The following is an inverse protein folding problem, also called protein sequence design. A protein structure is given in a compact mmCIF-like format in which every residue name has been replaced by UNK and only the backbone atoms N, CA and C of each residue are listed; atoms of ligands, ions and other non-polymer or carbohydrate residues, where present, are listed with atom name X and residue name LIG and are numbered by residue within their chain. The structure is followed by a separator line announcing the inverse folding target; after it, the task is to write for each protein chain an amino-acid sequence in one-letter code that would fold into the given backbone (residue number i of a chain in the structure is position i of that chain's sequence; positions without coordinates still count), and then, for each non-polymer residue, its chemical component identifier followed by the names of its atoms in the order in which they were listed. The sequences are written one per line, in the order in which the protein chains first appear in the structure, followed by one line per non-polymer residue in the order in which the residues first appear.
data_IF_447869014835
#
_entry.id   IF_447869014835
#
_cell.length_a   1.000
_cell.length_b   1.000
_cell.length_c   1.000
_cell.angle_alpha   90.00
_cell.angle_beta   90.00
_cell.angle_gamma   90.00
#
_symmetry.space_group_name_H-M   'P 1'
#
loop_
_entity.id
_entity.type
_entity.pdbx_description
1 polymer ?
#
# COMPACT_ATOMS: atom_id res chain seq x y z
N UNK A 1 -22.99 -12.97 -22.77
CA UNK A 1 -21.59 -12.86 -23.27
C UNK A 1 -20.57 -12.17 -22.44
N UNK A 2 -19.17 -13.13 -21.89
CA UNK A 2 -18.66 -12.62 -21.00
C UNK A 2 -17.68 -11.31 -21.17
N UNK A 3 -17.55 -10.97 -20.03
CA UNK A 3 -16.72 -9.18 -20.19
C UNK A 3 -15.40 -9.66 -20.68
N UNK A 4 -15.06 -9.09 -21.58
CA UNK A 4 -13.70 -9.32 -21.91
C UNK A 4 -12.60 -8.45 -21.05
N UNK A 5 -12.90 -7.84 -20.48
CA UNK A 5 -12.08 -7.16 -19.26
C UNK A 5 -11.55 -7.82 -17.70
N UNK A 6 -12.53 -8.86 -17.36
CA UNK A 6 -12.37 -9.95 -16.36
C UNK A 6 -11.88 -10.79 -16.35
N UNK A 7 -11.80 -11.63 -17.64
CA UNK A 7 -11.18 -12.83 -17.60
C UNK A 7 -12.49 -14.24 -16.97
N UNK A 8 -13.18 -13.63 -16.84
CA UNK A 8 -14.15 -14.83 -15.87
C UNK A 8 -14.46 -14.98 -14.62
N UNK A 9 -13.91 -14.06 -13.69
CA UNK A 9 -14.53 -14.25 -12.51
C UNK A 9 -15.36 -13.97 -11.91
N UNK A 10 -16.12 -15.25 -10.84
CA UNK A 10 -17.54 -15.04 -10.21
C UNK A 10 -18.02 -14.28 -9.94
N UNK A 11 -18.74 -12.92 -10.00
CA UNK A 11 -19.48 -11.81 -9.18
C UNK A 11 -20.19 -12.03 -8.12
N UNK A 12 -20.52 -12.85 -7.23
CA UNK A 12 -21.54 -13.31 -7.05
C UNK A 12 -21.21 -13.13 -5.48
N UNK A 13 -20.86 -12.49 -4.51
CA UNK A 13 -20.62 -12.07 -3.66
C UNK A 13 -19.87 -10.72 -3.35
N UNK A 14 -20.49 -9.50 -3.03
CA UNK A 14 -20.31 -8.14 -2.12
C UNK A 14 -19.79 -6.70 -3.24
N UNK A 15 -20.85 -5.76 -3.80
CA UNK A 15 -20.51 -4.27 -4.20
C UNK A 15 -19.11 -3.93 -4.34
N UNK A 16 -19.01 -3.82 -5.83
CA UNK A 16 -17.42 -2.89 -5.97
C UNK A 16 -18.19 -2.35 -6.92
N UNK A 17 -18.03 -0.67 -6.48
CA UNK A 17 -17.91 0.09 -7.33
C UNK A 17 -17.12 0.75 -8.45
N UNK A 18 -16.59 0.18 -8.70
CA UNK A 18 -15.20 -0.12 -9.60
C UNK A 18 -15.47 -0.59 -11.48
N UNK A 19 -16.30 0.23 -11.56
CA UNK A 19 -16.45 -0.09 -13.42
C UNK A 19 -17.26 1.63 -14.16
N UNK A 20 -16.60 2.59 -13.85
CA UNK A 20 -17.01 3.51 -14.42
C UNK A 20 -15.78 4.43 -14.80
N UNK A 21 -15.93 4.50 -16.00
CA UNK A 21 -14.84 6.07 -16.08
C UNK A 21 -13.58 4.77 -16.61
N UNK A 22 -13.08 4.22 -18.18
CA UNK A 22 -12.18 4.45 -18.85
C UNK A 22 -12.20 5.08 -20.31
N UNK A 23 -12.42 6.54 -20.39
CA UNK A 23 -12.74 6.14 -22.04
C UNK A 23 -11.55 7.32 -22.05
N UNK A 24 -10.53 5.87 -22.66
CA UNK A 24 -9.23 6.75 -23.30
C UNK A 24 -8.64 7.60 -24.19
N UNK A 25 -7.53 8.71 -24.01
CA UNK A 25 -7.21 9.24 -25.30
C UNK A 25 -5.75 8.95 -25.29
N UNK A 26 -5.00 7.81 -26.07
CA UNK A 26 -3.49 7.55 -26.49
C UNK A 26 -3.31 8.79 -27.17
N UNK A 27 -2.32 9.18 -26.33
CA UNK A 27 -1.20 9.94 -27.08
C UNK A 27 0.30 9.56 -27.59
N UNK A 28 -0.17 9.44 -28.92
CA UNK A 28 0.92 9.04 -29.73
C UNK A 28 2.38 9.77 -29.76
N UNK A 29 3.27 9.06 -29.16
CA UNK A 29 4.42 9.69 -29.01
C UNK A 29 5.22 9.77 -30.24
N UNK A 30 5.71 11.11 -30.21
CA UNK A 30 6.69 11.06 -32.08
C UNK A 30 7.91 11.04 -31.32
N UNK A 31 8.85 10.03 -31.70
CA UNK A 31 10.22 9.93 -31.37
C UNK A 31 11.33 10.58 -32.98
N UNK A 32 11.77 12.18 -32.76
CA UNK A 32 12.66 12.35 -33.02
C UNK A 32 13.32 13.75 -32.58
N UNK A 33 13.99 14.20 -32.34
CA UNK A 33 15.29 15.42 -32.81
C UNK A 33 16.16 15.25 -31.34
N UNK A 34 17.17 14.84 -32.25
CA UNK A 34 18.55 14.96 -31.34
C UNK A 34 19.19 15.85 -31.82
N UNK A 35 19.57 17.34 -31.51
CA UNK A 35 20.14 17.89 -32.14
C UNK A 35 21.13 18.72 -30.80
N UNK A 36 22.18 18.49 -31.81
CA UNK A 36 23.24 18.87 -30.15
C UNK A 36 23.12 20.70 -30.25
N UNK A 37 23.51 21.10 -29.32
CA UNK A 37 23.66 22.12 -28.65
C UNK A 37 24.83 23.27 -29.73
N UNK A 38 25.24 24.47 -30.08
CA UNK A 38 26.17 24.73 -30.51
C UNK A 38 27.03 25.48 -29.20
N UNK A 39 28.35 24.91 -29.82
CA UNK A 39 29.27 25.67 -29.08
C UNK A 39 29.70 27.15 -29.46
N UNK A 40 30.44 28.06 -28.05
CA UNK A 40 29.91 29.51 -27.79
C UNK A 40 30.91 30.40 -28.74
N UNK A 41 31.52 30.12 -29.98
CA UNK A 41 32.74 30.72 -30.16
C UNK A 41 32.73 31.44 -31.66
N UNK A 42 31.82 31.56 -32.02
CA UNK A 42 31.11 32.59 -32.73
C UNK A 42 30.22 33.57 -32.60
N UNK A 43 30.83 34.88 -32.07
CA UNK A 43 30.16 36.16 -32.42
C UNK A 43 30.86 36.85 -33.13
N UNK A 44 30.42 37.58 -34.21
CA UNK A 44 30.67 39.05 -35.06
C UNK A 44 30.97 40.08 -33.65
N UNK A 45 31.96 41.06 -34.39
CA UNK A 45 32.08 42.36 -33.71
C UNK A 45 30.84 42.70 -33.75
N UNK A 46 30.27 43.17 -32.26
CA UNK A 46 28.52 44.11 -32.51
C UNK A 46 29.31 45.65 -32.86
N UNK A 47 29.30 46.13 -33.59
CA UNK A 47 29.58 47.76 -34.40
C UNK A 47 28.38 48.36 -34.74
N UNK A 48 27.09 47.81 -34.21
CA UNK A 48 25.84 48.51 -33.86
C UNK A 48 25.77 50.16 -33.23
N UNK A 49 25.28 51.10 -34.34
CA UNK A 49 25.02 52.20 -33.83
C UNK A 49 24.66 52.45 -32.31
N UNK A 50 25.32 53.28 -31.23
CA UNK A 50 24.58 53.41 -29.71
C UNK A 50 23.32 53.56 -30.11
N UNK A 51 22.58 52.83 -29.22
CA UNK A 51 21.44 51.87 -29.21
C UNK A 51 20.69 53.05 -27.80
N UNK A 52 19.97 53.94 -28.25
CA UNK A 52 19.34 54.64 -27.47
C UNK A 52 19.23 54.09 -25.90
N UNK A 53 19.87 54.68 -24.66
CA UNK A 53 19.73 53.88 -23.36
C UNK A 53 18.72 53.42 -23.11
N UNK A 54 18.35 51.91 -22.98
CA UNK A 54 17.09 51.40 -22.64
C UNK A 54 16.33 52.01 -21.70
N UNK A 55 15.00 52.48 -21.69
CA UNK A 55 14.47 53.20 -21.00
C UNK A 55 14.46 52.43 -19.33
N UNK A 56 14.97 53.04 -18.19
CA UNK A 56 15.23 52.47 -17.12
C UNK A 56 14.02 52.22 -16.51
N UNK A 57 13.84 51.44 -15.42
CA UNK A 57 12.59 51.32 -14.75
C UNK A 57 12.14 52.12 -13.85
N UNK A 58 13.07 53.69 -13.90
CA UNK A 58 12.26 54.82 -13.75
C UNK A 58 11.54 55.61 -14.77
N UNK A 59 12.04 55.44 -15.79
CA UNK A 59 11.06 56.43 -16.86
C UNK A 59 9.57 55.81 -17.41
N UNK A 60 9.28 54.49 -16.80
CA UNK A 60 7.67 54.23 -17.01
C UNK A 60 6.88 55.45 -16.00
N UNK A 61 5.61 55.81 -16.99
CA UNK A 61 5.17 56.56 -16.98
C UNK A 61 4.25 56.37 -15.32
N UNK A 62 3.49 56.79 -14.65
CA UNK A 62 3.05 56.52 -13.08
C UNK A 62 1.39 55.77 -13.86
N UNK A 63 1.10 56.25 -14.76
CA UNK A 63 -0.52 55.26 -15.06
C UNK A 63 -0.08 53.80 -15.33
N UNK A 64 1.08 53.92 -16.25
CA UNK A 64 1.66 52.23 -16.77
C UNK A 64 1.89 51.64 -15.26
N UNK A 65 2.87 52.31 -14.22
CA UNK A 65 3.13 51.57 -13.52
C UNK A 65 2.41 50.93 -12.49
N UNK A 66 1.04 51.68 -12.54
CA UNK A 66 -0.04 51.55 -11.79
C UNK A 66 -0.62 50.32 -12.45
N UNK A 67 -0.75 50.29 -13.77
CA UNK A 67 -1.61 48.92 -14.71
C UNK A 67 -0.59 47.78 -14.28
N UNK A 68 0.99 47.87 -14.25
CA UNK A 68 1.45 46.98 -14.09
C UNK A 68 1.74 45.93 -12.71
N UNK A 69 1.20 46.79 -11.62
CA UNK A 69 1.43 46.40 -10.10
C UNK A 69 0.16 45.08 -9.73
N UNK A 70 -1.02 45.48 -10.42
CA UNK A 70 -1.84 44.33 -10.02
C UNK A 70 -1.02 42.61 -10.61
N UNK A 71 -0.31 42.46 -11.76
CA UNK A 71 0.85 41.33 -11.92
C UNK A 71 1.82 41.03 -10.99
N UNK A 72 2.46 42.16 -10.70
CA UNK A 72 3.76 41.53 -9.52
C UNK A 72 3.10 41.30 -7.86
N UNK A 73 4.20 40.46 -7.57
CA UNK A 73 3.34 39.88 -6.44
C UNK A 73 4.42 40.90 -5.47
N UNK A 74 3.29 40.38 -4.30
CA UNK A 74 3.47 41.11 -2.96
C UNK A 74 4.92 41.64 -2.41
N UNK A 75 5.82 40.63 -2.30
CA UNK A 75 7.24 40.44 -2.68
C UNK A 75 8.17 41.41 -3.79
N UNK A 76 7.74 41.38 -4.97
CA UNK A 76 8.38 42.00 -5.70
C UNK A 76 7.66 43.53 -5.95
N UNK A 77 6.42 43.78 -5.27
CA UNK A 77 5.89 44.92 -5.25
C UNK A 77 6.76 46.12 -3.86
N UNK A 78 7.27 45.28 -2.91
CA UNK A 78 7.90 45.65 -1.48
C UNK A 78 9.42 46.07 -2.31
N UNK A 79 10.23 45.17 -2.98
CA UNK A 79 11.28 45.02 -3.41
C UNK A 79 11.18 46.52 -4.49
N UNK A 80 10.27 47.01 -5.19
CA UNK A 80 10.12 48.06 -6.01
C UNK A 80 10.28 49.53 -5.28
N UNK A 81 9.39 49.49 -4.44
CA UNK A 81 9.28 50.50 -3.48
C UNK A 81 10.44 50.63 -2.65
N UNK A 82 11.52 50.13 -2.16
CA UNK A 82 12.43 50.13 -1.91
C UNK A 82 13.59 50.57 -2.46
N UNK A 83 13.46 50.19 -4.16
CA UNK A 83 14.63 50.23 -4.82
C UNK A 83 14.72 51.65 -5.74
N UNK A 84 13.11 52.36 -5.77
CA UNK A 84 12.83 53.43 -7.22
C UNK A 84 12.16 54.32 -6.33
N UNK A 85 12.47 55.52 -6.12
CA UNK A 85 11.34 56.55 -5.99
C UNK A 85 10.46 57.11 -6.61
N UNK A 86 10.59 56.46 -7.69
CA UNK A 86 9.21 57.00 -9.03
C UNK A 86 8.36 56.38 -8.50
N UNK A 87 8.35 54.67 -8.29
CA UNK A 87 7.63 53.57 -7.16
C UNK A 87 7.48 54.17 -6.16
N UNK A 88 7.81 54.60 -5.09
CA UNK A 88 7.58 54.93 -3.96
C UNK A 88 6.61 56.09 -4.34
N UNK A 89 6.35 57.10 -4.74
CA UNK A 89 5.85 57.84 -5.26
C UNK A 89 4.12 57.34 -5.43
N UNK A 90 4.42 56.29 -6.64
CA UNK A 90 3.22 55.83 -7.00
C UNK A 90 2.47 54.68 -5.79
N UNK A 91 3.53 54.42 -4.90
CA UNK A 91 2.86 53.66 -3.64
C UNK A 91 2.33 54.63 -2.85
N UNK A 92 2.35 55.92 -2.38
CA UNK A 92 1.87 56.51 -1.51
C UNK A 92 0.55 57.38 -2.06
N UNK A 93 -0.29 56.89 -2.79
CA UNK A 93 -1.42 56.75 -3.82
C UNK A 93 -2.73 55.42 -2.87
N UNK A 94 -2.92 56.18 -1.83
CA UNK A 94 -3.99 55.29 -1.00
C UNK A 94 -5.78 54.88 -1.86
N UNK A 95 -5.91 55.48 -2.99
CA UNK A 95 -6.58 54.91 -3.91
C UNK A 95 -6.38 53.55 -4.61
N UNK A 96 -5.21 53.94 -4.91
CA UNK A 96 -4.51 52.66 -5.51
C UNK A 96 -4.50 51.88 -4.84
N UNK A 97 -3.97 51.19 -3.92
CA UNK A 97 -3.83 50.55 -3.00
C UNK A 97 -5.33 49.88 -2.82
N UNK A 98 -6.65 51.05 -1.98
CA UNK A 98 -8.07 50.50 -1.85
C UNK A 98 -8.30 49.69 -3.43
N UNK A 99 -8.36 50.17 -4.32
CA UNK A 99 -8.74 49.82 -5.69
C UNK A 99 -7.54 47.92 -6.15
N UNK A 100 -6.61 48.32 -5.97
CA UNK A 100 -6.05 46.68 -5.58
C UNK A 100 -6.19 46.11 -4.87
N UNK A 101 -6.34 46.40 -3.32
CA UNK A 101 -7.12 45.26 -2.99
C UNK A 101 -8.48 44.80 -2.80
N UNK A 102 -9.65 45.80 -3.63
CA UNK A 102 -10.70 45.62 -3.66
C UNK A 102 -10.58 44.50 -5.16
N UNK A 103 -9.42 44.30 -6.24
CA UNK A 103 -9.33 43.80 -7.29
C UNK A 103 -9.15 42.67 -6.80
N UNK A 104 -7.85 42.01 -5.70
CA UNK A 104 -7.58 41.11 -5.07
C UNK A 104 -8.28 40.25 -4.61
N UNK A 105 -8.84 40.71 -3.32
CA UNK A 105 -10.03 39.63 -2.86
C UNK A 105 -11.56 40.01 -3.01
N UNK A 106 -11.78 40.41 -4.22
CA UNK A 106 -12.63 40.75 -4.99
C UNK A 106 -13.95 41.26 -3.89
N UNK A 107 -13.34 42.20 -3.30
CA UNK A 107 -14.31 43.20 -2.56
C UNK A 107 -14.85 44.45 -3.32
N UNK A 108 -16.24 44.73 -3.30
CA UNK A 108 -16.74 45.37 -3.63
C UNK A 108 -16.24 47.10 -2.61
N UNK A 109 -15.67 47.87 -3.23
CA UNK A 109 -15.33 49.19 -2.98
C UNK A 109 -15.66 50.20 -3.00
N UNK A 110 -17.35 50.42 -3.36
CA UNK A 110 -18.34 51.26 -3.09
C UNK A 110 -18.53 51.33 -1.79
N UNK A 111 -18.08 52.45 -1.09
CA UNK A 111 -18.34 52.74 0.30
C UNK A 111 -20.46 52.50 0.24
N UNK A 112 -20.65 51.78 1.20
CA UNK A 112 -22.40 51.88 1.41
C UNK A 112 -22.44 53.65 1.84
N UNK A 113 -23.42 53.97 0.45
CA UNK A 113 -23.67 55.51 0.74
C UNK A 113 -24.16 55.68 1.69
N UNK A 114 -23.87 56.56 2.49
CA UNK A 114 -23.89 56.86 3.90
C UNK A 114 -25.69 56.70 4.56
N UNK A 115 -25.69 55.77 4.98
CA UNK A 115 -26.64 55.39 5.62
C UNK A 115 -27.25 56.14 6.86
N UNK A 116 -28.00 57.79 6.86
CA UNK A 116 -28.28 58.23 7.62
C UNK A 116 -28.51 57.01 9.48
N UNK A 117 -27.58 57.33 10.38
CA UNK A 117 -27.87 56.57 11.12
C UNK A 117 -29.34 56.61 12.26
N UNK A 118 -29.86 55.28 11.71
CA UNK A 118 -31.25 54.61 12.41
C UNK A 118 -30.41 54.19 14.09
N UNK A 119 -30.84 54.63 15.11
CA UNK A 119 -30.02 54.58 16.06
C UNK A 119 -29.78 52.89 16.53
N UNK A 120 -28.83 52.31 17.11
CA UNK A 120 -27.83 51.12 17.33
C UNK A 120 -28.50 50.55 18.33
N UNK A 121 -28.87 49.44 17.63
CA UNK A 121 -29.04 48.22 19.08
C UNK A 121 -27.77 48.26 20.03
N UNK A 122 -27.23 48.03 21.22
CA UNK A 122 -26.23 47.86 22.03
C UNK A 122 -25.93 45.99 21.99
N UNK A 123 -24.40 46.29 21.25
CA UNK A 123 -24.36 44.70 21.33
C UNK A 123 -23.29 44.11 20.32
N UNK A 124 -22.91 44.37 19.28
CA UNK A 124 -22.30 44.26 18.18
C UNK A 124 -21.39 45.53 17.78
N UNK A 125 -20.17 45.21 18.65
CA UNK A 125 -18.74 45.64 18.23
C UNK A 125 -18.80 45.88 16.73
N UNK A 126 -19.11 47.07 16.24
CA UNK A 126 -18.93 47.42 14.88
C UNK A 126 -17.44 48.30 15.12
N UNK A 127 -16.46 47.57 14.59
CA UNK A 127 -14.89 48.07 13.95
C UNK A 127 -14.35 49.20 13.24
N UNK A 128 -15.71 50.22 13.93
CA UNK A 128 -15.95 51.90 13.03
C UNK A 128 -14.60 52.57 13.32
N UNK A 129 -13.65 51.79 14.42
CA UNK A 129 -12.36 52.86 14.59
C UNK A 129 -10.99 51.73 14.32
N UNK A 130 -11.20 51.93 13.24
CA UNK A 130 -9.89 51.11 12.47
C UNK A 130 -8.98 51.97 12.50
N UNK A 131 -7.89 52.20 13.10
CA UNK A 131 -6.86 53.47 13.06
C UNK A 131 -6.66 53.31 11.91
N UNK A 132 -6.83 54.70 10.88
CA UNK A 132 -6.30 54.65 9.18
C UNK A 132 -5.08 53.81 9.20
N UNK A 133 -4.97 53.04 9.00
CA UNK A 133 -3.67 51.84 8.85
C UNK A 133 -3.66 52.38 7.09
N UNK A 134 -3.06 52.58 7.08
CA UNK A 134 -2.67 52.94 5.16
C UNK A 134 -3.03 51.56 4.17
N UNK A 135 -3.78 51.91 3.18
CA UNK A 135 -4.62 50.73 2.47
C UNK A 135 -3.57 49.87 2.28
N UNK A 136 -2.11 49.96 1.82
CA UNK A 136 -0.57 49.84 2.00
C UNK A 136 -0.73 49.04 2.73
N UNK A 137 -0.41 49.37 3.86
CA UNK A 137 -0.30 48.17 5.10
C UNK A 137 -1.21 46.52 5.24
N UNK A 138 -2.45 47.08 5.19
CA UNK A 138 -3.52 46.12 5.29
C UNK A 138 -3.68 45.12 4.05
N UNK A 139 -3.17 45.62 2.63
CA UNK A 139 -2.91 45.06 1.45
C UNK A 139 -1.68 44.15 1.91
N UNK A 140 -0.88 44.28 2.34
CA UNK A 140 0.67 43.67 2.88
C UNK A 140 0.57 42.94 3.82
N UNK A 141 -0.37 43.09 4.86
CA UNK A 141 -0.71 42.47 5.95
C UNK A 141 -1.37 41.61 4.99
N UNK A 142 -2.65 41.12 4.03
CA UNK A 142 -3.38 40.00 3.68
C UNK A 142 -3.23 39.49 2.88
N UNK A 143 -2.09 39.74 2.07
CA UNK A 143 -1.39 38.90 1.14
C UNK A 143 -0.59 38.18 1.92
N UNK A 144 -0.01 38.63 2.86
CA UNK A 144 0.87 37.83 3.50
C UNK A 144 -0.16 36.73 4.16
N UNK A 145 -0.99 37.13 4.15
CA UNK A 145 -2.13 35.74 4.84
C UNK A 145 -2.92 34.87 3.90
N UNK A 146 -2.65 34.99 2.60
CA UNK A 146 -2.73 34.44 1.65
C UNK A 146 -2.74 32.83 1.69
N UNK A 147 -3.87 31.80 1.57
CA UNK A 147 -3.54 30.50 0.91
C UNK A 147 -2.80 30.19 -0.37
N UNK A 148 -1.48 29.12 -0.07
CA UNK A 148 -0.87 28.94 -1.58
C UNK A 148 -1.83 28.24 -2.42
N UNK A 149 -2.86 27.74 -1.89
CA UNK A 149 -3.49 27.28 -2.66
C UNK A 149 -5.11 27.29 -3.70
N UNK A 150 -5.76 28.16 -2.80
CA UNK A 150 -6.64 28.90 -3.29
C UNK A 150 -6.70 30.56 -3.31
N UNK A 151 -6.11 31.14 -2.51
CA UNK A 151 -5.84 32.47 -2.65
C UNK A 151 -6.70 33.07 -1.70
N UNK A 152 -7.35 32.55 -0.92
CA UNK A 152 -8.05 33.00 0.36
C UNK A 152 -7.45 33.64 1.63
N UNK A 153 -7.92 34.46 2.19
CA UNK A 153 -7.35 34.72 3.51
C UNK A 153 -7.35 33.53 4.29
N UNK A 154 -6.28 33.36 4.85
CA UNK A 154 -5.98 31.98 6.27
C UNK A 154 -4.94 32.61 7.13
N UNK A 155 -5.87 32.48 8.63
CA UNK A 155 -4.34 32.33 9.46
C UNK A 155 -3.80 30.61 9.81
N UNK A 156 -4.64 29.70 9.33
CA UNK A 156 -4.12 28.83 9.06
C UNK A 156 -2.47 27.69 8.62
N UNK A 157 -1.56 27.55 9.29
CA UNK A 157 -0.35 27.35 8.89
C UNK A 157 -0.33 26.11 8.87
N UNK A 158 0.60 25.00 8.08
CA UNK A 158 0.91 23.44 7.96
C UNK A 158 1.59 23.24 8.93
N UNK A 159 1.28 23.04 9.68
CA UNK A 159 2.10 22.56 11.42
C UNK A 159 3.66 21.92 10.62
N UNK A 160 3.41 21.25 9.74
CA UNK A 160 5.33 20.66 9.44
C UNK A 160 6.03 21.25 8.20
N UNK A 161 5.77 22.31 7.48
CA UNK A 161 6.16 23.44 6.48
C UNK A 161 6.32 24.69 6.59
N UNK A 162 5.12 24.85 7.43
CA UNK A 162 4.87 26.62 8.25
C UNK A 162 4.34 27.28 6.87
N UNK A 163 3.97 26.24 5.95
CA UNK A 163 3.49 27.15 4.49
C UNK A 163 1.73 27.83 4.76
N UNK A 164 1.54 28.67 4.10
CA UNK A 164 -0.19 29.01 4.66
C UNK A 164 -0.76 28.70 3.99
N UNK A 165 -1.57 27.06 4.47
CA UNK A 165 -2.81 26.53 3.69
C UNK A 165 -3.82 26.16 4.31
N UNK A 166 -5.15 26.87 4.02
CA UNK A 166 -6.10 26.35 4.28
C UNK A 166 -6.96 24.77 4.58
N UNK A 167 -7.17 25.16 5.44
CA UNK A 167 -7.87 23.40 5.72
C UNK A 167 -8.53 22.42 4.56
N UNK A 168 -9.00 23.56 3.69
CA UNK A 168 -9.64 22.72 2.51
C UNK A 168 -8.13 22.36 1.36
N UNK A 169 -7.57 23.58 1.20
CA UNK A 169 -6.12 23.52 0.17
C UNK A 169 -5.41 22.18 0.59
N UNK A 170 -5.05 21.73 1.81
CA UNK A 170 -4.73 20.83 2.63
C UNK A 170 -4.84 19.49 2.16
N UNK A 171 -6.21 19.24 1.89
CA UNK A 171 -7.18 18.21 1.63
C UNK A 171 -6.79 17.92 0.12
N UNK A 172 -6.76 18.91 -0.54
CA UNK A 172 -6.99 18.99 -2.28
C UNK A 172 -5.68 18.46 -2.50
N UNK A 173 -4.90 19.38 -2.22
CA UNK A 173 -3.20 19.59 -3.12
C UNK A 173 -2.66 18.48 -2.27
N UNK A 174 -2.09 17.32 -3.43
CA UNK A 174 -1.49 16.41 -3.18
C UNK A 174 -0.21 17.09 -2.69
N UNK A 175 1.06 17.45 -2.70
CA UNK A 175 1.75 17.93 -1.96
C UNK A 175 1.71 17.99 -0.73
N UNK A 176 0.59 18.82 -0.35
CA UNK A 176 0.21 18.62 1.35
C UNK A 176 -0.55 17.74 2.46
N UNK A 177 -0.68 16.33 1.33
CA UNK A 177 -0.87 15.39 1.99
C UNK A 177 -0.24 14.41 2.81
N UNK A 178 -0.75 14.64 4.32
CA UNK A 178 0.08 13.84 5.18
C UNK A 178 -0.07 11.62 4.71
N UNK A 179 1.03 11.31 4.85
CA UNK A 179 1.80 9.91 3.81
C UNK A 179 2.18 9.48 5.14
N UNK A 180 1.58 8.16 5.83
CA UNK A 180 2.27 7.41 6.82
C UNK A 180 3.25 6.66 6.76
N UNK A 181 4.28 6.47 7.48
CA UNK A 181 5.36 6.05 7.54
C UNK A 181 5.54 4.58 6.52
N UNK A 182 4.70 3.96 6.59
CA UNK A 182 4.22 2.45 5.51
C UNK A 182 4.41 3.14 3.84
N UNK A 183 3.54 3.74 3.54
CA UNK A 183 3.11 4.19 2.66
C UNK A 183 4.71 5.66 1.92
N UNK A 184 5.22 5.79 2.80
CA UNK A 184 6.68 6.90 2.75
C UNK A 184 7.61 6.05 2.40
N UNK A 185 8.26 4.70 2.48
CA UNK A 185 8.50 3.69 2.65
C UNK A 185 8.74 2.88 1.14
N UNK A 186 6.93 2.39 0.58
CA UNK A 186 6.48 2.16 -0.17
C UNK A 186 6.81 3.21 -1.42
N UNK A 187 6.24 4.45 -1.42
CA UNK A 187 5.82 4.83 -2.69
C UNK A 187 7.43 6.06 -2.78
N UNK A 188 7.91 6.29 -1.98
CA UNK A 188 9.14 7.17 -2.13
C UNK A 188 10.28 6.32 -1.96
N UNK A 189 10.59 4.66 -1.89
CA UNK A 189 11.72 4.11 -1.53
C UNK A 189 12.72 4.55 -0.99
N UNK A 190 12.01 5.19 0.60
CA UNK A 190 13.04 5.61 1.75
C UNK A 190 12.57 4.43 2.17
N UNK A 191 13.97 4.53 3.30
CA UNK A 191 14.11 3.85 4.53
C UNK A 191 14.14 4.04 5.92
N UNK A 192 14.02 3.68 6.79
CA UNK A 192 13.86 3.90 7.94
C UNK A 192 14.85 5.54 8.85
N UNK A 193 16.33 5.28 8.29
CA UNK A 193 17.37 5.95 8.50
C UNK A 193 17.14 7.55 7.62
N UNK A 194 16.27 7.42 6.15
CA UNK A 194 16.22 8.25 5.64
C UNK A 194 14.62 9.36 6.66
N UNK A 195 14.28 8.22 6.71
CA UNK A 195 12.99 9.13 7.60
C UNK A 195 13.10 9.15 9.18
N UNK A 196 14.03 9.00 9.67
CA UNK A 196 14.40 9.71 10.42
C UNK A 196 14.58 10.89 10.58
N UNK A 197 15.31 11.58 9.42
CA UNK A 197 15.75 12.77 9.38
C UNK A 197 14.38 14.02 9.02
N UNK A 198 13.59 13.29 8.48
CA UNK A 198 12.21 14.03 8.01
C UNK A 198 11.45 14.50 9.04
N UNK A 199 11.12 15.45 9.18
CA UNK A 199 9.73 16.25 10.39
C UNK A 199 8.42 15.31 10.06
N UNK A 200 7.71 14.45 11.29
CA UNK A 200 6.95 14.08 10.83
C UNK A 200 5.40 14.81 12.03
N UNK A 201 4.48 14.69 11.77
CA UNK A 201 3.41 14.60 13.10
C UNK A 201 3.26 12.82 13.62
N UNK A 202 2.92 13.23 15.00
CA UNK A 202 2.50 11.63 15.76
C UNK A 202 1.20 11.68 15.41
N UNK A 203 0.44 10.66 15.21
CA UNK A 203 -1.26 10.39 15.94
C UNK A 203 -1.69 8.89 16.03
N UNK A 204 -2.61 8.78 17.39
CA UNK A 204 -3.02 7.35 17.59
C UNK A 204 -3.34 6.50 16.34
N UNK A 205 -2.66 5.31 16.80
CA UNK A 205 -3.47 4.30 15.29
C UNK A 205 -4.70 4.22 15.25
N UNK A 206 -5.32 3.93 14.06
CA UNK A 206 -6.88 4.44 13.90
C UNK A 206 -6.87 2.88 14.18
N UNK A 207 -6.36 1.60 13.80
CA UNK A 207 -6.89 0.25 13.52
C UNK A 207 -6.56 -0.29 15.04
N UNK A 208 -5.46 0.10 16.44
CA UNK A 208 -5.51 -0.39 17.35
C UNK A 208 -4.79 0.77 18.64
N UNK A 209 -5.65 1.11 19.53
CA UNK A 209 -5.60 1.89 20.48
C UNK A 209 -4.08 1.55 20.91
N UNK A 210 -4.14 0.13 21.22
CA UNK A 210 -2.52 0.24 22.12
C UNK A 210 -1.55 -0.05 21.06
N UNK A 211 -1.23 -0.08 19.85
CA UNK A 211 -0.21 -0.35 18.80
C UNK A 211 0.73 1.28 18.89
N UNK A 212 2.03 1.33 18.88
CA UNK A 212 3.04 2.18 18.52
C UNK A 212 1.85 3.38 17.64
N UNK A 213 2.20 5.01 18.31
CA UNK A 213 1.33 5.71 17.23
C UNK A 213 1.88 6.27 15.78
N UNK A 214 0.85 6.19 14.92
CA UNK A 214 1.41 6.13 13.40
C UNK A 214 2.02 7.78 13.21
N UNK A 215 3.03 7.63 12.20
CA UNK A 215 3.79 8.60 12.06
C UNK A 215 3.47 8.87 10.70
N UNK A 216 3.37 10.34 10.70
CA UNK A 216 2.75 11.15 9.41
C UNK A 216 3.75 12.45 8.92
N UNK A 217 3.99 12.41 7.87
CA UNK A 217 4.65 12.92 7.13
C UNK A 217 4.21 13.60 5.98
N UNK A 218 4.58 14.78 5.42
CA UNK A 218 4.17 16.03 4.53
C UNK A 218 4.73 14.83 2.81
N UNK A 219 3.40 15.15 1.89
CA UNK A 219 4.16 14.58 0.77
C UNK A 219 5.45 15.30 -0.07
N UNK A 220 5.23 16.56 0.20
CA UNK A 220 6.29 17.50 -0.40
C UNK A 220 8.01 17.36 0.10
N UNK A 221 8.19 17.66 1.79
CA UNK A 221 9.04 16.94 2.21
C UNK A 221 9.60 15.64 1.52
N UNK A 222 8.75 14.50 1.90
CA UNK A 222 8.98 13.11 1.02
C UNK A 222 9.72 13.26 -0.27
N UNK A 223 8.86 13.88 -1.13
CA UNK A 223 9.17 14.20 -2.46
C UNK A 223 10.95 14.47 -2.77
N UNK A 224 10.21 15.90 -2.20
CA UNK A 224 11.99 16.41 -2.17
C UNK A 224 13.00 15.32 -1.45
N UNK A 225 12.52 14.84 -0.68
CA UNK A 225 13.92 13.58 0.29
C UNK A 225 14.13 13.07 -1.08
N UNK A 226 13.48 12.24 -1.64
CA UNK A 226 13.27 11.02 -2.71
C UNK A 226 13.95 11.29 -3.76
N UNK A 227 13.64 12.71 -4.45
CA UNK A 227 14.12 13.07 -5.18
C UNK A 227 15.94 13.13 -5.22
N UNK A 228 16.23 14.05 -4.08
CA UNK A 228 17.54 14.10 -3.53
C UNK A 228 18.07 12.64 -4.01
N UNK A 229 17.72 11.74 -3.21
CA UNK A 229 18.28 10.30 -2.77
C UNK A 229 18.40 9.35 -4.06
N UNK A 230 17.82 9.94 -5.13
CA UNK A 230 17.68 8.81 -5.74
C UNK A 230 18.19 9.51 -7.52
N UNK A 231 18.40 10.92 -7.38
CA UNK A 231 18.61 11.68 -8.62
C UNK A 231 17.99 12.50 -9.31
N UNK A 232 17.14 12.33 -9.00
CA UNK A 232 15.54 13.38 -9.59
C UNK A 232 14.40 12.44 -9.72
N UNK A 233 13.31 13.18 -10.34
CA UNK A 233 11.96 11.90 -10.20
C UNK A 233 12.21 10.82 -11.01
N UNK A 234 13.39 10.86 -12.08
CA UNK A 234 13.62 9.82 -13.09
C UNK A 234 14.11 8.69 -12.48
N UNK A 235 15.14 8.88 -11.65
CA UNK A 235 15.28 7.90 -10.85
C UNK A 235 14.76 7.30 -9.58
N UNK A 236 13.64 8.21 -9.29
CA UNK A 236 12.62 7.72 -8.42
C UNK A 236 11.83 6.56 -9.27
N UNK A 237 11.34 7.19 -10.24
CA UNK A 237 10.58 6.43 -11.24
C UNK A 237 11.39 5.24 -11.75
N UNK A 238 12.75 4.94 -11.71
CA UNK A 238 13.50 3.95 -12.00
C UNK A 238 13.59 2.99 -10.47
N UNK A 239 13.74 3.55 -9.29
CA UNK A 239 13.81 2.52 -8.33
C UNK A 239 12.53 2.16 -7.90
N UNK A 240 11.55 2.77 -8.70
CA UNK A 240 10.14 2.20 -8.09
C UNK A 240 10.08 0.96 -8.86
N UNK A 241 10.08 1.21 -10.33
CA UNK A 241 10.12 -0.43 -11.59
C UNK A 241 11.45 -0.98 -10.97
N UNK A 242 12.32 -0.92 -10.56
CA UNK A 242 13.46 -1.59 -9.70
C UNK A 242 12.94 -2.87 -9.21
N UNK A 243 11.92 -2.24 -8.08
CA UNK A 243 11.32 -2.65 -6.89
C UNK A 243 10.10 -3.76 -7.11
N UNK A 244 9.35 -3.33 -8.03
CA UNK A 244 7.77 -4.10 -8.55
C UNK A 244 8.76 -5.25 -9.36
N UNK A 245 9.83 -5.15 -10.23
CA UNK A 245 10.17 -6.30 -11.12
C UNK A 245 10.73 -7.40 -9.76
N UNK A 246 11.93 -6.67 -8.76
CA UNK A 246 12.46 -7.63 -7.78
C UNK A 246 10.97 -8.32 -7.21
N UNK A 247 9.85 -7.46 -6.64
CA UNK A 247 8.86 -8.44 -5.96
C UNK A 247 8.38 -9.15 -6.87
N UNK A 248 8.24 -9.17 -8.12
CA UNK A 248 7.41 -10.26 -9.56
C UNK A 248 8.79 -11.44 -9.58
N UNK A 249 9.80 -11.25 -9.58
CA UNK A 249 10.56 -11.92 -9.35
C UNK A 249 10.86 -12.79 -8.16
N UNK A 250 10.70 -12.52 -7.10
CA UNK A 250 10.59 -12.89 -5.71
C UNK A 250 9.42 -14.00 -5.47
N UNK A 251 7.97 -13.72 -5.97
CA UNK A 251 7.26 -14.34 -6.49
C UNK A 251 6.93 -15.45 -7.63
N UNK A 252 7.44 -15.10 -8.63
CA UNK A 252 7.88 -16.05 -9.60
C UNK A 252 8.81 -17.10 -9.07
N UNK A 253 10.20 -17.13 -8.79
CA UNK A 253 11.14 -17.64 -8.40
C UNK A 253 10.06 -18.77 -6.47
N UNK A 254 9.66 -18.31 -5.43
CA UNK A 254 8.43 -18.47 -4.82
C UNK A 254 7.16 -19.66 -5.11
N UNK A 255 7.17 -19.27 -6.78
CA UNK A 255 6.35 -20.46 -7.17
C UNK A 255 6.73 -21.44 -8.10
N UNK A 256 7.62 -21.13 -8.52
CA UNK A 256 8.59 -22.29 -9.10
C UNK A 256 9.33 -23.12 -8.35
N UNK A 257 9.79 -22.43 -7.37
CA UNK A 257 10.35 -23.59 -5.33
C UNK A 257 9.09 -24.31 -5.38
N UNK A 258 7.79 -23.68 -5.06
CA UNK A 258 6.87 -24.89 -4.67
C UNK A 258 6.26 -26.27 -5.98
N UNK A 259 6.20 -25.37 -6.95
CA UNK A 259 6.31 -26.52 -7.78
C UNK A 259 7.41 -27.61 -7.80
N UNK A 260 8.59 -27.27 -7.97
CA UNK A 260 9.57 -28.00 -8.28
C UNK A 260 8.84 -29.06 -6.60
N UNK A 261 8.91 -28.39 -5.32
CA UNK A 261 8.60 -29.51 -4.37
C UNK A 261 7.68 -30.54 -4.72
N UNK A 262 6.15 -30.06 -5.38
CA UNK A 262 5.21 -30.50 -5.44
C UNK A 262 5.57 -32.08 -6.39
N UNK A 263 6.28 -31.49 -7.10
CA UNK A 263 6.96 -32.59 -8.99
C UNK A 263 7.70 -33.70 -8.08
N UNK A 264 8.65 -33.55 -7.19
CA UNK A 264 9.34 -34.05 -6.19
C UNK A 264 8.59 -34.85 -5.23
N UNK A 265 7.64 -34.81 -4.61
CA UNK A 265 6.99 -35.55 -3.79
C UNK A 265 5.96 -36.11 -4.33
N UNK A 266 5.23 -35.92 -5.29
CA UNK A 266 4.33 -36.31 -6.50
C UNK A 266 5.15 -37.52 -6.68
N UNK A 267 6.52 -37.57 -7.39
CA UNK A 267 7.31 -38.36 -8.09
C UNK A 267 8.05 -39.40 -6.96
N UNK A 268 7.84 -39.27 -5.66
CA UNK A 268 8.45 -40.45 -4.22
C UNK A 268 7.11 -40.80 -3.97
N UNK A 269 6.05 -39.92 -3.86
CA UNK A 269 4.66 -41.23 -3.40
C UNK A 269 4.54 -41.82 -4.62
N UNK A 270 4.35 -41.92 -5.81
CA UNK A 270 4.20 -42.49 -6.95
C UNK A 270 4.78 -43.58 -7.37
N UNK A 271 6.44 -43.75 -6.65
CA UNK A 271 7.47 -44.79 -6.32
C UNK A 271 7.19 -46.06 -5.65
N UNK A 272 5.83 -45.49 -4.43
CA UNK A 272 5.28 -46.55 -3.09
C UNK A 272 3.96 -46.69 -3.64
N UNK A 273 3.25 -46.35 -4.97
CA UNK A 273 2.19 -46.78 -5.54
C UNK A 273 1.25 -45.68 -4.85
N UNK A 274 1.68 -44.62 -4.46
CA UNK A 274 0.64 -43.46 -3.62
C UNK A 274 0.24 -42.58 -4.65
N UNK A 275 -0.58 -41.56 -4.40
CA UNK A 275 -1.47 -40.73 -4.76
C UNK A 275 -1.08 -39.37 -3.64
N UNK A 276 -0.73 -37.92 -4.50
CA UNK A 276 -0.68 -37.08 -3.77
C UNK A 276 -2.00 -36.51 -2.88
N UNK A 277 -2.40 -36.77 -1.54
CA UNK A 277 -3.27 -36.29 -0.99
C UNK A 277 -3.35 -34.77 -0.96
N UNK A 278 -4.76 -34.27 -1.63
CA UNK A 278 -5.01 -32.30 -1.08
C UNK A 278 -4.96 -31.78 0.35
N UNK A 279 -5.65 -32.79 1.22
CA UNK A 279 -6.45 -32.90 2.33
C UNK A 279 -4.88 -32.96 3.81
N UNK A 280 -3.81 -33.75 3.19
CA UNK A 280 -2.49 -33.41 4.02
C UNK A 280 -2.03 -32.54 4.22
N UNK A 281 -2.29 -31.96 5.70
CA UNK A 281 -0.81 -30.82 6.25
C UNK A 281 -0.04 -30.98 6.11
N UNK A 282 0.54 -32.43 6.26
CA UNK A 282 2.28 -32.84 6.27
C UNK A 282 2.63 -32.36 4.48
N UNK A 283 1.50 -32.67 3.86
CA UNK A 283 2.41 -32.59 2.38
C UNK A 283 1.90 -30.92 1.84
N UNK A 284 0.91 -30.24 1.94
CA UNK A 284 0.94 -28.86 2.19
C UNK A 284 2.03 -28.20 2.67
N UNK A 285 2.41 -28.37 3.80
CA UNK A 285 3.43 -27.49 4.71
C UNK A 285 5.07 -27.83 3.39
N UNK A 286 5.03 -29.40 3.98
CA UNK A 286 6.46 -29.20 3.05
C UNK A 286 6.18 -28.73 1.31
N UNK A 287 5.47 -28.77 0.67
CA UNK A 287 4.82 -27.92 -0.44
C UNK A 287 4.77 -26.33 -0.48
N UNK A 288 4.58 -25.61 0.25
CA UNK A 288 4.22 -24.57 0.42
C UNK A 288 5.62 -24.02 1.52
N UNK A 289 5.79 -24.27 2.44
CA UNK A 289 7.22 -23.94 3.42
C UNK A 289 8.52 -24.31 3.10
N UNK A 290 8.55 -26.23 2.66
CA UNK A 290 9.57 -27.11 2.55
C UNK A 290 9.96 -27.83 4.40
N UNK A 291 8.87 -27.52 4.91
CA UNK A 291 9.10 -28.23 5.95
C UNK A 291 8.70 -29.74 5.91
N UNK A 292 9.79 -30.75 6.43
CA UNK A 292 10.18 -31.68 6.97
C UNK A 292 10.95 -32.81 5.27
N UNK A 293 11.29 -33.74 5.63
CA UNK A 293 12.08 -34.38 4.45
C UNK A 293 10.73 -35.14 3.62
N UNK A 294 11.03 -35.24 2.28
CA UNK A 294 10.63 -36.22 1.66
C UNK A 294 10.18 -37.48 2.18
N UNK A 295 11.69 -38.40 2.08
CA UNK A 295 11.42 -39.76 2.85
C UNK A 295 10.36 -39.97 4.16
N UNK A 296 10.46 -39.02 5.27
CA UNK A 296 9.45 -39.13 6.11
C UNK A 296 8.09 -38.40 5.69
N UNK A 297 7.68 -38.29 4.93
CA UNK A 297 6.87 -37.53 4.68
C UNK A 297 6.25 -38.84 3.66
N UNK A 298 6.78 -39.23 2.65
CA UNK A 298 6.69 -39.88 1.51
C UNK A 298 5.71 -41.48 3.10
N UNK A 299 6.70 -41.90 3.95
CA UNK A 299 6.78 -42.88 4.81
C UNK A 299 5.85 -43.10 5.67
N UNK A 300 4.92 -41.62 6.30
CA UNK A 300 3.73 -41.32 6.61
C UNK A 300 2.84 -41.12 6.69
N UNK A 301 2.88 -40.95 4.73
CA UNK A 301 1.43 -41.30 4.39
C UNK A 301 1.74 -42.98 3.90
N UNK A 302 2.82 -43.40 3.18
CA UNK A 302 2.56 -44.59 3.25
C UNK A 302 1.94 -45.66 4.79
N UNK A 303 2.41 -45.40 5.85
CA UNK A 303 1.68 -46.08 6.87
C UNK A 303 0.65 -45.68 7.24
N UNK A 304 -0.21 -44.59 6.96
CA UNK A 304 -1.63 -44.08 6.85
C UNK A 304 -2.34 -44.62 5.83
N UNK A 305 -1.85 -45.05 4.55
CA UNK A 305 -2.35 -45.75 3.74
C UNK A 305 -2.75 -46.99 4.04
N UNK A 306 -1.42 -47.89 4.45
CA UNK A 306 -1.95 -49.44 5.04
C UNK A 306 -2.60 -49.51 6.29
N UNK A 307 -2.72 -47.98 6.98
CA UNK A 307 -3.61 -48.62 8.43
C UNK A 307 -5.09 -48.53 8.09
N UNK A 308 -5.42 -47.08 7.03
CA UNK A 308 -6.95 -47.34 5.96
C UNK A 308 -7.36 -48.27 5.60
N UNK A 309 -6.54 -48.92 4.40
CA UNK A 309 -6.72 -49.57 3.23
C UNK A 309 -6.36 -51.39 3.58
N UNK A 310 -5.56 -51.62 4.27
CA UNK A 310 -5.17 -53.14 4.37
C UNK A 310 -5.49 -53.14 6.35
N UNK A 311 -5.58 -52.49 6.99
CA UNK A 311 -5.34 -53.06 8.37
C UNK A 311 -6.75 -52.81 9.20
N UNK A 312 -7.06 -53.19 9.97
CA UNK A 312 -8.66 -52.97 11.14
C UNK A 312 -8.73 -51.63 12.00
N UNK A 313 -7.46 -50.83 11.95
CA UNK A 313 -6.78 -49.70 12.19
C UNK A 313 -8.54 -49.00 13.10
N UNK A 314 -8.93 -48.52 12.13
CA UNK A 314 -10.63 -47.76 12.44
C UNK A 314 -11.36 -48.92 13.53
N UNK A 315 -11.74 -50.07 13.60
CA UNK A 315 -12.19 -51.04 14.05
C UNK A 315 -11.43 -51.47 15.55
N UNK A 316 -9.87 -51.09 15.51
CA UNK A 316 -9.31 -51.13 17.04
C UNK A 316 -9.74 -49.34 17.76
N UNK A 317 -10.04 -48.48 16.92
CA UNK A 317 -10.26 -47.12 17.58
C UNK A 317 -11.17 -47.22 17.90
N UNK A 318 -12.35 -47.86 17.13
CA UNK A 318 -13.81 -47.69 17.34
C UNK A 318 -13.82 -48.50 19.04
N UNK A 319 -13.67 -49.89 18.99
CA UNK A 319 -13.43 -50.39 19.86
C UNK A 319 -12.98 -49.91 21.34
N UNK A 320 -11.53 -49.44 21.15
CA UNK A 320 -10.93 -48.62 22.20
C UNK A 320 -11.46 -47.24 22.59
N UNK A 321 -12.56 -46.29 21.97
CA UNK A 321 -12.54 -45.55 22.53
C UNK A 321 -13.79 -45.35 24.02
N UNK A 322 -14.52 -46.32 24.10
CA UNK A 322 -15.12 -46.62 25.37
C UNK A 322 -13.98 -46.55 26.53
N UNK A 323 -13.37 -47.34 26.49
CA UNK A 323 -11.92 -47.07 27.85
C UNK A 323 -11.13 -45.65 27.69
N UNK A 324 -11.28 -44.80 26.33
CA UNK A 324 -10.35 -44.02 26.48
C UNK A 324 -11.12 -42.66 27.26
N UNK A 325 -12.34 -43.11 26.79
CA UNK A 325 -13.72 -41.78 27.38
C UNK A 325 -13.68 -42.26 28.76
N UNK A 326 -13.44 -43.42 29.53
CA UNK A 326 -13.47 -43.86 31.00
C UNK A 326 -12.40 -43.48 31.69
N UNK A 327 -11.56 -43.09 31.28
CA UNK A 327 -10.35 -42.60 31.41
C UNK A 327 -10.10 -41.34 31.13
N UNK A 328 -10.22 -40.50 30.65
CA UNK A 328 -10.94 -39.33 30.60
C UNK A 328 -11.65 -38.50 31.22
N UNK A 329 -12.45 -39.15 31.70
CA UNK A 329 -13.61 -38.85 32.70
C UNK A 329 -12.90 -38.59 34.44
N UNK A 330 -11.94 -39.59 34.77
CA UNK A 330 -11.50 -39.36 35.20
C UNK A 330 -10.54 -38.55 35.99
N UNK A 331 -9.67 -38.09 34.59
CA UNK A 331 -8.42 -36.67 35.16
C UNK A 331 -8.83 -35.65 34.57
N UNK A 332 -9.89 -35.76 33.51
CA UNK A 332 -10.20 -34.53 32.44
C UNK A 332 -9.22 -34.17 31.85
N UNK A 333 -8.42 -35.22 31.07
CA UNK A 333 -7.57 -35.14 30.09
C UNK A 333 -7.37 -36.34 28.81
N UNK A 334 -8.78 -35.84 28.31
CA UNK A 334 -9.16 -37.22 26.89
C UNK A 334 -8.35 -36.84 25.99
N UNK A 335 -7.74 -35.80 25.33
CA UNK A 335 -6.81 -35.55 24.24
C UNK A 335 -5.40 -35.98 24.54
N UNK A 336 -4.92 -36.14 25.81
CA UNK A 336 -3.27 -36.78 25.71
C UNK A 336 -3.56 -38.49 25.86
N UNK A 337 -5.10 -38.50 26.82
CA UNK A 337 -5.28 -40.37 26.54
C UNK A 337 -5.53 -40.94 24.79
N UNK A 338 -6.17 -39.98 24.46
CA UNK A 338 -6.91 -40.54 22.94
C UNK A 338 -5.52 -40.44 21.89
N UNK A 339 -4.39 -39.66 22.46
CA UNK A 339 -3.37 -39.26 21.47
C UNK A 339 -2.85 -40.88 22.21
N UNK A 340 -2.12 -41.31 22.85
CA UNK A 340 -1.49 -42.48 23.13
C UNK A 340 -2.26 -43.50 22.87
N UNK A 341 -3.70 -44.10 22.90
CA UNK A 341 -4.34 -44.65 22.35
C UNK A 341 -4.11 -44.89 20.82
N UNK A 342 -4.05 -44.06 20.07
CA UNK A 342 -3.91 -44.27 18.80
C UNK A 342 -2.48 -44.52 18.46
N UNK A 343 -1.13 -44.18 18.85
CA UNK A 343 -0.22 -44.95 18.73
C UNK A 343 -0.15 -46.09 18.88
N UNK A 344 -0.57 -46.65 20.45
CA UNK A 344 -1.02 -48.41 20.55
C UNK A 344 -1.64 -49.01 19.60
N UNK A 345 -3.40 -48.58 18.90
CA UNK A 345 -3.99 -48.96 18.07
C UNK A 345 -3.06 -49.38 16.90
N UNK A 346 -2.35 -48.51 16.60
CA UNK A 346 -1.41 -47.72 15.25
C UNK A 346 -0.43 -49.08 14.98
N UNK A 347 0.03 -49.44 15.97
CA UNK A 347 1.40 -50.27 16.31
C UNK A 347 0.28 -51.89 16.06
N UNK A 348 -0.32 -52.21 16.68
CA UNK A 348 -1.43 -53.14 16.74
C UNK A 348 -2.15 -53.49 15.83
N UNK A 349 -2.40 -52.31 14.89
CA UNK A 349 -2.87 -52.51 13.88
C UNK A 349 -2.05 -53.33 12.91
N UNK A 350 -0.83 -52.94 12.66
CA UNK A 350 0.11 -52.76 11.83
C UNK A 350 0.84 -54.48 12.22
N UNK A 351 0.77 -55.01 13.19
CA UNK A 351 1.15 -56.40 13.75
C UNK A 351 0.57 -57.04 13.40
N UNK A 352 -1.22 -57.13 13.62
CA UNK A 352 -1.85 -58.06 12.93
C UNK A 352 -2.03 -57.87 11.35
N UNK A 353 -1.65 -56.90 10.89
CA UNK A 353 -1.42 -56.96 9.39
C UNK A 353 0.08 -57.61 8.70
N UNK A 354 1.05 -57.47 9.66
CA UNK A 354 2.48 -58.42 9.53
C UNK A 354 2.10 -59.99 9.61
N UNK A 355 1.17 -60.14 10.59
CA UNK A 355 0.89 -61.78 11.08
C UNK A 355 0.18 -62.52 10.12
N UNK A 356 -1.04 -61.37 9.37
CA UNK A 356 -1.89 -62.18 8.17
C UNK A 356 -1.24 -62.10 6.76
N UNK A 357 -0.28 -60.98 6.57
CA UNK A 357 0.62 -61.77 5.95
C UNK A 357 1.59 -62.71 5.52
N UNK A 358 2.38 -63.02 6.62
CA UNK A 358 2.77 -64.08 6.97
C UNK A 358 1.90 -65.27 6.91
N UNK A 359 0.18 -65.30 7.40
CA UNK A 359 -0.26 -66.85 6.70
C UNK A 359 -1.19 -66.66 5.84
N UNK A 360 -0.97 -65.33 4.79
CA UNK A 360 -1.79 -65.93 3.67
C UNK A 360 -0.61 -66.31 2.49
N UNK A 361 -1.44 -67.81 1.77
CA UNK A 361 -0.56 -68.76 0.91
C UNK A 361 -1.35 -68.52 -0.77
N UNK A 362 -1.71 -67.36 -0.71
CA UNK A 362 -2.47 -66.79 -2.22
C UNK A 362 -3.82 -67.09 -2.19
N UNK A 363 -4.44 -67.26 -3.40
CA UNK A 363 -6.07 -67.44 -3.68
C UNK A 363 -6.44 -68.97 -3.27
N UNK A 364 -7.15 -69.77 -2.33
CA UNK A 364 -7.63 -70.71 -2.65
C UNK A 364 -8.37 -71.24 -3.48
N UNK A 365 -9.01 -70.62 -4.36
CA UNK A 365 -10.02 -70.85 -5.20
C UNK A 365 -9.81 -70.70 -6.68
N UNK A 366 -8.67 -70.02 -6.77
CA UNK A 366 -8.63 -69.45 -8.27
C UNK A 366 -8.77 -68.23 -8.45
N UNK A 367 -9.87 -67.55 -7.69
CA UNK A 367 -9.71 -66.34 -7.91
C UNK A 367 -8.65 -64.95 -7.59
N UNK A 368 -8.54 -63.95 -8.77
CA UNK A 368 -7.61 -62.99 -8.16
C UNK A 368 -8.21 -62.49 -6.93
N UNK A 369 -7.24 -62.40 -5.93
CA UNK A 369 -7.22 -61.22 -5.15
C UNK A 369 -7.44 -59.88 -5.71
N UNK A 370 -8.35 -58.60 -5.11
CA UNK A 370 -7.76 -57.32 -5.20
C UNK A 370 -6.61 -56.96 -4.73
N UNK A 371 -5.86 -56.69 -6.18
CA UNK A 371 -4.61 -55.67 -5.83
C UNK A 371 -5.02 -54.63 -5.77
N UNK A 372 -4.16 -53.56 -4.08
CA UNK A 372 -4.71 -52.22 -4.21
C UNK A 372 -3.56 -51.48 -4.90
N UNK A 373 -4.13 -49.97 -5.08
CA UNK A 373 -2.72 -49.41 -6.30
C UNK A 373 -1.26 -49.02 -5.19
N UNK A 374 -1.31 -49.51 -3.91
CA UNK A 374 0.28 -49.53 -3.46
C UNK A 374 0.77 -51.08 -4.04
N UNK A 375 -0.03 -51.50 -4.97
CA UNK A 375 0.59 -53.00 -5.26
C UNK A 375 0.24 -54.80 -4.27
N UNK A 376 -0.02 -53.81 -3.07
CA UNK A 376 -0.72 -54.76 -2.49
C UNK A 376 -1.20 -55.70 -2.30
N UNK A 377 -1.58 -57.08 -2.12
CA UNK A 377 -3.08 -57.88 -2.14
C UNK A 377 -3.86 -57.12 -0.99
N UNK A 378 -5.20 -57.16 -0.87
CA UNK A 378 -6.05 -57.10 0.06
C UNK A 378 -6.67 -58.22 0.95
N UNK A 379 -5.63 -58.39 2.11
CA UNK A 379 -5.76 -59.32 3.10
C UNK A 379 -6.28 -58.72 4.37
N UNK A 380 -7.63 -57.99 4.25
CA UNK A 380 -7.80 -57.49 5.58
C UNK A 380 -9.28 -58.05 5.98
N UNK A 381 -9.63 -59.04 5.03
CA UNK A 381 -10.14 -60.20 6.03
C UNK A 381 -9.68 -61.17 6.63
N UNK A 382 -8.29 -61.42 6.23
CA UNK A 382 -7.53 -62.08 7.10
C UNK A 382 -6.79 -61.37 8.60
N UNK A 383 -6.58 -60.13 8.35
CA UNK A 383 -6.79 -59.32 9.55
C UNK A 383 -7.74 -59.26 10.54
N UNK A 384 -9.34 -58.85 9.40
CA UNK A 384 -10.30 -59.96 10.99
C UNK A 384 -10.00 -60.41 11.70
N UNK A 385 -9.80 -61.80 11.03
CA UNK A 385 -10.19 -62.87 11.61
C UNK A 385 -9.58 -63.62 12.53
N UNK A 386 -7.95 -62.84 12.02
CA UNK A 386 -7.14 -63.00 13.63
C UNK A 386 -7.41 -62.18 14.50
N UNK A 387 -7.95 -61.13 14.15
CA UNK A 387 -8.08 -60.01 15.61
C UNK A 387 -9.43 -60.71 16.40
N UNK A 388 -10.56 -61.27 15.66
CA UNK A 388 -11.55 -61.69 16.56
C UNK A 388 -11.37 -63.33 16.96
N UNK A 389 -10.25 -63.88 16.44
CA UNK A 389 -10.08 -65.02 17.28
C UNK A 389 -9.21 -64.68 18.43
N UNK A 390 -8.86 -63.43 18.42
CA UNK A 390 -7.69 -63.34 19.93
C UNK A 390 -8.71 -62.53 20.88
N UNK A 391 -9.76 -62.13 20.14
CA UNK A 391 -11.04 -61.58 21.29
C UNK A 391 -11.54 -62.89 22.10
N UNK A 392 -11.33 -64.16 21.94
CA UNK A 392 -12.33 -65.57 22.97
C UNK A 392 -11.09 -66.06 23.23
N UNK A 393 -9.61 -65.87 22.83
CA UNK A 393 -8.63 -65.95 24.40
C UNK A 393 -8.28 -65.25 25.26
#
# INVERSE_FOLDING_TARGET
MPCKACAGSDHKTRGSKLCKEYKGRRRIVNPALKDPLPTSQDRPPNNGPLVAAAPTLKDIPDDVKKRIVPYLSGTAIVRLNNICRSWHAAFEDETFWRLLYAKTFNICTEEPPAKKHKKAHPGTSTDANIPRKKWMQKYLADVGRMCLGCHTITDNLCPLSNDRVCPPCRTRLPQYALITKGRAKTEYRLNDTDLASIRYISARNPHFRSAAPMCLYLAKHLQHFAERKHGGPEGLRQARIKAANAKENRSANAAARRDNRRTKLIDALQKRGLELRSDSRLCQAYIRKGKGSIKSIVETMYTMHLLHEHSIYTELLDDSYADVQEEAEYDGKFQLHWEENKETQEGRALELLEQAEKAYKGPADGRQDKICSCGRVNIRHLVLDLYEKGKDE
#
